data_IF_224828803001
#
_entry.id   IF_224828803001
#
_cell.length_a   1.000
_cell.length_b   1.000
_cell.length_c   1.000
_cell.angle_alpha   90.00
_cell.angle_beta   90.00
_cell.angle_gamma   90.00
#
_symmetry.space_group_name_H-M   'P 1'
#
loop_
_entity.id
_entity.type
_entity.pdbx_description
1 polymer ?
#
# COMPACT_ATOMS: atom_id res chain seq x y z
N UNK A 1 2.42 -6.12 -11.35
CA UNK A 1 2.20 -6.10 -9.80
C UNK A 1 1.32 -5.67 -9.15
N UNK A 2 0.63 -6.06 -8.76
CA UNK A 2 -0.48 -4.74 -7.74
C UNK A 2 0.33 -4.38 -6.75
N UNK A 3 0.23 -2.71 -6.55
CA UNK A 3 0.81 -2.15 -5.50
C UNK A 3 0.07 -2.29 -4.12
N UNK A 4 -0.48 -3.47 -3.76
CA UNK A 4 -0.85 -4.02 -2.52
C UNK A 4 0.26 -4.47 -1.20
N UNK A 5 0.22 -3.82 -0.48
CA UNK A 5 0.79 -4.36 0.65
C UNK A 5 0.75 -6.10 1.12
N UNK A 6 2.11 -6.26 1.02
CA UNK A 6 1.92 -8.01 1.87
C UNK A 6 2.09 -8.55 3.35
N UNK A 7 1.91 -7.68 3.88
CA UNK A 7 1.34 -7.77 5.18
C UNK A 7 -0.17 -7.37 5.77
N UNK A 8 -0.51 -6.66 5.34
CA UNK A 8 -1.49 -5.99 5.78
C UNK A 8 -2.68 -5.48 4.36
N UNK A 9 -2.51 -6.23 3.15
CA UNK A 9 -3.13 -6.40 2.15
C UNK A 9 -3.92 -4.85 1.65
N UNK A 10 -3.39 -3.88 1.59
CA UNK A 10 -3.88 -2.61 1.46
C UNK A 10 -3.60 -2.47 0.37
N UNK A 11 -4.73 -2.22 -0.48
CA UNK A 11 -4.69 -2.27 -1.81
C UNK A 11 -5.13 -0.42 -2.20
N UNK A 12 -5.32 -0.43 -3.77
CA UNK A 12 -6.16 0.65 -4.08
C UNK A 12 -8.11 0.59 -3.31
N UNK A 13 -7.81 1.74 -3.06
CA UNK A 13 -10.02 1.64 -2.92
C UNK A 13 -10.53 3.02 -3.90
N UNK A 14 -11.75 2.20 -4.46
CA UNK A 14 -12.31 3.10 -5.18
C UNK A 14 -13.19 3.92 -4.50
N UNK A 15 -13.48 5.45 -5.24
CA UNK A 15 -15.04 6.12 -4.57
C UNK A 15 -14.72 7.54 -5.11
N UNK A 16 -15.17 8.57 -5.29
CA UNK A 16 -15.36 9.75 -5.95
C UNK A 16 -14.64 11.04 -5.77
N UNK A 17 -14.54 11.63 -6.30
CA UNK A 17 -14.21 13.04 -5.83
C UNK A 17 -15.14 14.38 -6.33
N UNK A 18 -15.86 14.91 -5.04
CA UNK A 18 -17.08 15.71 -5.13
C UNK A 18 -16.65 16.86 -5.45
N UNK A 19 -17.16 17.83 -5.53
CA UNK A 19 -17.35 19.39 -6.10
C UNK A 19 -18.10 20.00 -5.33
N UNK A 20 -18.01 21.26 -4.91
CA UNK A 20 -18.64 22.24 -4.22
C UNK A 20 -20.20 22.00 -4.44
N UNK A 21 -20.31 21.98 -6.13
CA UNK A 21 -21.46 21.60 -6.47
C UNK A 21 -21.62 19.96 -6.91
N UNK A 22 -21.30 19.44 -5.47
CA UNK A 22 -22.07 18.26 -5.62
C UNK A 22 -21.45 17.10 -6.83
N UNK A 23 -20.67 17.44 -7.74
CA UNK A 23 -20.57 16.46 -8.71
C UNK A 23 -19.65 15.97 -8.64
N UNK A 24 -19.87 14.38 -8.92
CA UNK A 24 -19.41 13.56 -8.63
C UNK A 24 -18.17 12.89 -9.87
N UNK A 25 -16.86 12.78 -9.93
CA UNK A 25 -16.27 12.17 -10.95
C UNK A 25 -15.57 10.96 -9.97
N UNK A 26 -15.29 9.95 -10.54
CA UNK A 26 -14.81 8.92 -10.09
C UNK A 26 -13.18 8.88 -10.06
N UNK A 27 -13.01 8.27 -8.82
CA UNK A 27 -10.90 8.33 -8.26
C UNK A 27 -10.92 7.00 -8.17
N UNK A 28 -9.19 6.90 -7.81
CA UNK A 28 -8.40 5.47 -7.12
C UNK A 28 -7.79 6.38 -5.77
N UNK A 29 -8.27 5.81 -4.88
CA UNK A 29 -7.60 6.23 -3.81
C UNK A 29 -6.22 4.94 -3.33
N UNK A 30 -5.03 5.72 -3.83
CA UNK A 30 -4.02 4.62 -3.87
C UNK A 30 -3.45 4.34 -2.27
N UNK A 31 -3.18 3.37 -2.08
CA UNK A 31 -1.86 3.14 -0.65
C UNK A 31 -1.15 3.34 -1.19
N UNK A 32 -0.39 4.00 -0.07
CA UNK A 32 1.70 4.12 0.09
C UNK A 32 1.87 3.54 0.41
N UNK A 33 2.10 2.19 -0.59
CA UNK A 33 3.90 1.46 -0.31
C UNK A 33 4.90 1.36 -1.29
N UNK A 34 5.69 1.26 -0.46
CA UNK A 34 7.14 1.32 -0.89
C UNK A 34 7.32 0.31 -1.51
N UNK A 35 8.20 -0.20 -1.95
CA UNK A 35 9.58 -1.30 -2.52
C UNK A 35 10.53 -1.70 -1.79
N UNK A 36 10.99 -2.47 -1.49
CA UNK A 36 11.82 -2.22 -0.31
C UNK A 36 12.30 -3.95 0.03
N UNK A 37 13.21 -4.31 0.23
CA UNK A 37 13.92 -5.76 0.45
C UNK A 37 13.53 -6.18 1.89
N UNK A 38 12.76 -7.36 2.38
CA UNK A 38 12.13 -7.82 3.13
C UNK A 38 12.53 -9.25 3.70
N UNK A 39 13.15 -9.09 4.95
CA UNK A 39 13.53 -11.45 4.86
C UNK A 39 12.05 -11.57 5.64
N UNK A 40 11.46 -12.47 4.42
CA UNK A 40 10.40 -13.49 4.60
C UNK A 40 10.76 -14.92 4.75
N UNK A 41 10.14 -15.35 5.72
CA UNK A 41 10.49 -16.81 6.10
C UNK A 41 12.07 -17.39 5.77
N UNK A 42 12.57 -16.25 6.26
CA UNK A 42 14.19 -16.53 5.84
C UNK A 42 14.82 -16.43 4.87
N UNK A 43 14.09 -15.63 3.85
CA UNK A 43 14.67 -15.55 2.34
C UNK A 43 14.43 -13.49 2.25
N UNK A 44 15.37 -13.41 1.62
CA UNK A 44 15.27 -11.73 1.14
C UNK A 44 14.59 -11.59 -0.39
N UNK A 45 13.48 -11.15 -0.33
CA UNK A 45 12.71 -11.01 -1.29
C UNK A 45 12.32 -9.63 -1.48
N UNK A 46 12.42 -8.50 -2.72
CA UNK A 46 11.80 -7.45 -2.77
C UNK A 46 10.38 -7.28 -3.18
N UNK A 47 9.43 -6.64 -1.92
CA UNK A 47 8.26 -7.03 -1.55
C UNK A 47 7.63 -5.58 -1.58
N UNK A 48 6.40 -5.16 -1.91
CA UNK A 48 5.37 -3.64 -1.56
C UNK A 48 5.04 -4.25 -0.35
N UNK A 49 5.54 -3.00 0.35
CA UNK A 49 5.50 -2.59 2.15
C UNK A 49 4.28 -1.48 2.51
N UNK A 50 3.57 -1.66 3.09
CA UNK A 50 2.58 -0.05 3.27
C UNK A 50 3.67 0.54 4.28
N UNK A 51 3.46 2.10 4.14
CA UNK A 51 4.51 2.99 5.00
C UNK A 51 3.73 2.55 6.15
N UNK A 52 2.50 2.51 6.95
CA UNK A 52 2.29 2.23 8.20
C UNK A 52 2.75 0.88 8.80
N UNK A 53 2.90 -0.39 8.04
CA UNK A 53 3.69 -1.62 8.25
C UNK A 53 5.03 -1.65 8.53
N UNK A 54 5.98 -0.78 7.92
CA UNK A 54 7.25 -0.42 7.87
C UNK A 54 7.52 1.30 9.07
N UNK A 55 6.38 1.38 9.84
CA UNK A 55 6.41 2.41 10.50
C UNK A 55 5.91 1.66 12.05
N UNK A 56 5.31 0.71 11.88
CA UNK A 56 5.38 -0.12 12.99
C UNK A 56 6.03 -1.63 13.48
N UNK A 57 7.24 -1.47 12.80
CA UNK A 57 8.34 -2.90 12.61
C UNK A 57 7.69 -3.95 12.73
N UNK A 58 6.39 -4.16 11.61
CA UNK A 58 6.13 -5.70 11.14
C UNK A 58 6.61 -6.11 10.40
N UNK A 59 8.06 -5.57 10.02
CA UNK A 59 8.70 -6.67 8.92
C UNK A 59 10.12 -5.84 9.05
N UNK A 60 10.72 -7.17 9.10
CA UNK A 60 12.46 -7.18 9.38
C UNK A 60 13.04 -6.44 8.07
N UNK A 61 13.85 -5.56 7.59
CA UNK A 61 14.12 -4.72 6.63
C UNK A 61 15.67 -5.84 6.26
N UNK A 62 16.12 -6.09 5.33
CA UNK A 62 16.98 -6.64 4.84
C UNK A 62 17.84 -5.82 4.49
#
# INVERSE_FOLDING_TARGET
MSRVCVVCQKGQSAGNNVSHSNRKTRRTFKANVQKVKIVKDGKVESAYVCARCLKSDKVERA
#
